data_IF_287859790867
#
_entry.id   IF_287859790867
#
_cell.length_a   1.000
_cell.length_b   1.000
_cell.length_c   1.000
_cell.angle_alpha   90.00
_cell.angle_beta   90.00
_cell.angle_gamma   90.00
#
_symmetry.space_group_name_H-M   'P 1'
#
loop_
_entity.id
_entity.type
_entity.pdbx_description
1 polymer ?
#
# COMPACT_ATOMS: atom_id res chain seq x y z
N UNK A 1 -72.84 -23.71 15.23
CA UNK A 1 -72.48 -22.54 15.44
C UNK A 1 -70.82 -22.91 16.14
N UNK A 2 -70.15 -21.64 15.42
CA UNK A 2 -70.00 -20.85 14.23
C UNK A 2 -68.39 -20.98 13.60
N UNK A 3 -68.64 -21.48 12.44
CA UNK A 3 -67.29 -21.72 11.65
C UNK A 3 -66.87 -20.58 10.95
N UNK A 4 -66.87 -18.95 11.63
CA UNK A 4 -66.56 -18.51 11.05
C UNK A 4 -65.32 -17.19 11.65
N UNK A 5 -64.21 -17.32 11.69
CA UNK A 5 -63.12 -16.40 12.35
C UNK A 5 -62.08 -16.84 11.53
N UNK A 6 -61.98 -17.13 10.62
CA UNK A 6 -60.34 -17.35 9.78
C UNK A 6 -60.90 -17.04 8.54
N UNK A 7 -61.20 -15.72 8.04
CA UNK A 7 -61.19 -15.28 6.52
C UNK A 7 -61.22 -14.24 6.57
N UNK A 8 -60.22 -13.47 7.53
CA UNK A 8 -60.09 -12.20 7.50
C UNK A 8 -58.93 -11.43 7.63
N UNK A 9 -57.83 -11.99 7.81
CA UNK A 9 -56.27 -11.66 7.91
C UNK A 9 -55.29 -12.19 6.43
N UNK A 10 -55.64 -12.30 5.30
CA UNK A 10 -55.22 -12.60 4.12
C UNK A 10 -55.51 -11.98 3.13
N UNK A 11 -55.86 -10.37 3.34
CA UNK A 11 -56.04 -9.44 2.30
C UNK A 11 -55.58 -8.21 2.62
N UNK A 12 -54.64 -8.29 3.97
CA UNK A 12 -54.04 -6.95 3.98
C UNK A 12 -52.60 -7.15 3.79
N UNK A 13 -52.01 -8.74 3.98
CA UNK A 13 -50.10 -8.32 3.78
C UNK A 13 -49.81 -8.73 1.89
N UNK A 14 -51.26 -8.49 0.91
CA UNK A 14 -50.78 -9.09 -0.27
C UNK A 14 -50.55 -7.82 -1.06
N UNK A 15 -50.83 -6.71 -0.58
CA UNK A 15 -50.47 -5.48 -0.95
C UNK A 15 -49.16 -4.74 -1.06
N UNK A 16 -48.63 -4.91 0.46
CA UNK A 16 -47.35 -4.87 1.14
C UNK A 16 -46.03 -4.87 0.10
N UNK A 17 -46.38 -6.47 -0.49
CA UNK A 17 -45.35 -6.51 -1.20
C UNK A 17 -45.02 -6.27 -2.58
N UNK A 18 -45.74 -5.85 -3.08
CA UNK A 18 -45.83 -5.15 -4.33
C UNK A 18 -44.67 -3.60 -4.63
N UNK A 19 -44.88 -2.88 -3.22
CA UNK A 19 -44.24 -1.67 -3.21
C UNK A 19 -42.42 -1.82 -3.30
N UNK A 20 -41.75 -3.00 -2.93
CA UNK A 20 -40.59 -3.34 -2.78
C UNK A 20 -39.54 -3.22 -3.45
N UNK A 21 -40.14 -3.83 -4.74
CA UNK A 21 -39.47 -4.02 -6.02
C UNK A 21 -39.07 -2.88 -7.41
N UNK A 22 -39.59 -1.81 -6.89
CA UNK A 22 -39.51 -0.62 -7.44
C UNK A 22 -38.35 0.16 -7.08
N UNK A 23 -37.87 -0.09 -6.16
CA UNK A 23 -36.89 1.41 -5.49
C UNK A 23 -35.36 0.70 -5.86
N UNK A 24 -34.96 -0.37 -6.69
CA UNK A 24 -33.70 -0.47 -6.91
C UNK A 24 -33.26 -0.58 -8.83
N UNK A 25 -34.40 0.08 -9.29
CA UNK A 25 -34.14 0.49 -10.48
C UNK A 25 -33.67 1.65 -10.77
N UNK A 26 -33.66 2.57 -10.19
CA UNK A 26 -33.04 4.38 -10.08
C UNK A 26 -31.72 3.76 -11.07
N UNK A 27 -31.91 4.91 -11.81
CA UNK A 27 -30.84 4.83 -13.40
C UNK A 27 -29.47 5.50 -12.46
N UNK A 28 -28.34 4.83 -11.87
CA UNK A 28 -27.21 5.43 -11.47
C UNK A 28 -26.89 6.74 -11.94
N UNK A 29 -26.52 7.64 -11.50
CA UNK A 29 -26.18 8.92 -12.53
C UNK A 29 -24.99 8.24 -13.05
N UNK A 30 -24.14 9.14 -14.36
CA UNK A 30 -23.46 8.52 -14.95
C UNK A 30 -22.32 9.09 -13.80
N UNK A 31 -21.09 8.11 -13.49
CA UNK A 31 -20.21 8.59 -12.35
C UNK A 31 -19.08 9.14 -13.46
N UNK A 32 -18.80 10.39 -13.45
CA UNK A 32 -17.83 11.21 -14.22
C UNK A 32 -16.64 10.13 -13.73
N UNK A 33 -15.91 9.59 -14.95
CA UNK A 33 -14.74 9.14 -14.89
C UNK A 33 -13.82 9.90 -13.85
N UNK A 34 -13.20 8.73 -13.03
CA UNK A 34 -12.33 9.49 -11.82
C UNK A 34 -11.14 10.37 -12.88
N UNK A 35 -9.87 10.68 -12.52
CA UNK A 35 -8.58 10.99 -13.02
C UNK A 35 -7.90 9.91 -12.75
N UNK A 36 -6.86 9.29 -13.77
CA UNK A 36 -5.63 8.62 -13.92
C UNK A 36 -4.84 8.89 -12.86
N UNK A 37 -4.07 7.91 -12.18
CA UNK A 37 -2.70 8.58 -11.82
C UNK A 37 -1.64 8.58 -12.71
N UNK A 38 -1.32 9.76 -12.89
CA UNK A 38 -0.28 10.26 -13.54
C UNK A 38 1.23 10.23 -12.75
N UNK A 39 2.51 9.63 -14.07
CA UNK A 39 3.42 9.81 -13.10
C UNK A 39 4.27 11.31 -12.86
N UNK A 40 4.27 11.93 -12.13
CA UNK A 40 4.88 13.09 -12.42
C UNK A 40 6.44 13.09 -12.00
N UNK A 41 7.01 12.32 -11.17
CA UNK A 41 8.66 12.24 -10.77
C UNK A 41 9.58 11.40 -11.73
N UNK A 42 10.39 11.30 -12.80
CA UNK A 42 11.50 10.29 -13.06
C UNK A 42 11.59 9.38 -12.06
N UNK A 43 12.17 8.08 -12.35
CA UNK A 43 12.65 7.04 -11.68
C UNK A 43 13.98 7.67 -10.73
N UNK A 44 14.40 8.38 -10.95
CA UNK A 44 15.50 8.94 -10.41
C UNK A 44 15.35 9.72 -9.47
N UNK A 45 14.47 10.63 -9.72
CA UNK A 45 14.05 11.58 -9.00
C UNK A 45 13.22 11.10 -7.38
N UNK A 46 12.28 10.21 -7.86
CA UNK A 46 12.31 8.83 -7.15
C UNK A 46 13.00 8.70 -6.17
N UNK A 47 13.94 8.11 -6.64
CA UNK A 47 14.98 7.09 -5.80
C UNK A 47 15.52 8.49 -4.73
N UNK A 48 15.88 9.81 -5.46
CA UNK A 48 16.82 10.70 -4.61
C UNK A 48 15.80 11.57 -3.80
N UNK A 49 14.71 11.93 -4.41
CA UNK A 49 13.81 12.53 -3.28
C UNK A 49 12.82 11.64 -2.39
N UNK A 50 13.15 10.33 -2.06
CA UNK A 50 11.53 9.95 -1.40
C UNK A 50 13.17 8.35 -1.06
N UNK A 51 13.34 7.39 -1.89
CA UNK A 51 13.97 6.33 -1.74
C UNK A 51 15.17 6.43 -0.44
N UNK A 52 15.95 7.26 -1.12
CA UNK A 52 17.34 7.48 -0.59
C UNK A 52 17.13 8.15 1.13
N UNK A 53 16.32 8.96 0.86
CA UNK A 53 16.81 10.36 2.49
C UNK A 53 15.74 9.15 3.37
N UNK A 54 14.72 8.16 3.03
CA UNK A 54 13.79 7.77 4.11
C UNK A 54 14.32 6.32 4.42
N UNK A 55 15.18 5.13 3.46
CA UNK A 55 15.95 4.88 4.11
C UNK A 55 17.23 4.87 4.69
N UNK A 56 17.61 6.00 4.51
CA UNK A 56 18.98 5.95 5.33
C UNK A 56 18.43 7.50 7.05
N UNK A 57 17.47 7.70 6.80
CA UNK A 57 16.64 8.39 8.23
C UNK A 57 16.34 6.80 8.79
N UNK A 58 15.44 6.24 7.83
CA UNK A 58 14.90 5.03 8.81
C UNK A 58 16.46 3.74 9.44
N UNK A 59 17.38 3.59 8.52
CA UNK A 59 18.85 3.02 8.95
C UNK A 59 19.52 3.81 10.14
N UNK A 60 19.55 5.32 10.40
CA UNK A 60 20.09 5.85 11.59
C UNK A 60 19.55 5.52 12.76
N UNK A 61 18.06 5.47 12.81
CA UNK A 61 16.60 5.67 13.40
C UNK A 61 16.88 4.62 14.39
N UNK A 62 16.79 3.46 13.27
CA UNK A 62 16.98 2.03 14.05
C UNK A 62 18.49 1.17 14.37
N UNK A 63 19.42 1.89 14.10
CA UNK A 63 20.66 1.79 14.56
C UNK A 63 20.35 1.16 16.29
N UNK A 64 19.64 1.73 16.97
CA UNK A 64 19.41 1.63 17.73
C UNK A 64 18.00 1.49 18.57
N UNK A 65 17.23 1.02 19.43
CA UNK A 65 16.16 0.97 19.65
C UNK A 65 15.51 2.49 20.25
N UNK A 66 14.16 2.83 19.22
CA UNK A 66 13.66 3.86 19.19
C UNK A 66 12.89 4.07 20.68
N UNK A 67 13.62 5.39 21.45
CA UNK A 67 13.08 5.41 22.64
C UNK A 67 11.86 5.93 23.18
N UNK A 68 11.14 6.43 21.84
CA UNK A 68 10.05 7.63 22.19
C UNK A 68 8.70 7.41 21.00
N UNK A 69 7.44 7.49 21.65
CA UNK A 69 6.40 7.57 20.18
C UNK A 69 6.52 8.09 19.25
N UNK A 70 7.11 9.66 18.94
CA UNK A 70 7.11 10.14 17.73
C UNK A 70 8.33 9.66 16.98
N UNK A 71 9.41 8.50 17.52
CA UNK A 71 10.34 8.41 16.88
C UNK A 71 10.01 6.99 15.75
N UNK A 72 8.75 6.35 16.97
CA UNK A 72 8.23 5.16 16.34
C UNK A 72 7.28 5.70 15.03
N UNK A 73 6.21 6.78 15.42
CA UNK A 73 5.52 7.32 14.26
C UNK A 73 6.27 7.75 13.38
N UNK A 74 7.35 8.36 13.37
CA UNK A 74 8.14 8.81 12.31
C UNK A 74 9.08 7.40 11.30
N UNK A 75 9.43 6.63 11.90
CA UNK A 75 9.77 5.23 11.52
C UNK A 75 8.78 4.83 10.96
N UNK A 76 7.25 4.48 11.05
CA UNK A 76 6.07 4.30 10.33
C UNK A 76 6.24 4.88 8.98
N UNK A 77 6.05 6.77 9.50
CA UNK A 77 5.52 6.87 8.35
C UNK A 77 6.92 7.37 7.09
N UNK A 78 7.71 6.82 7.43
CA UNK A 78 8.98 6.88 6.21
C UNK A 78 8.90 5.50 5.50
N UNK A 79 8.43 4.46 6.19
CA UNK A 79 8.42 3.06 5.92
C UNK A 79 6.84 3.18 4.93
N UNK A 80 6.27 3.71 5.12
CA UNK A 80 4.91 4.28 4.03
C UNK A 80 5.60 5.22 3.02
N UNK A 81 6.08 5.50 3.20
CA UNK A 81 6.62 6.90 1.87
C UNK A 81 7.30 5.43 1.26
N UNK A 82 8.24 4.60 1.42
CA UNK A 82 8.67 3.98 0.73
C UNK A 82 8.22 3.11 0.13
N UNK A 83 6.74 2.84 0.45
CA UNK A 83 6.13 1.19 0.26
C UNK A 83 5.52 2.55 -0.72
N UNK A 84 5.27 3.53 -1.04
CA UNK A 84 4.08 4.24 -1.85
C UNK A 84 5.47 4.68 -3.09
N UNK A 85 6.75 4.61 -2.54
CA UNK A 85 7.65 5.00 -4.10
C UNK A 85 7.67 3.78 -4.51
N UNK A 86 6.95 2.66 -4.05
CA UNK A 86 6.87 1.09 -4.98
C UNK A 86 5.73 1.41 -5.87
N UNK A 87 4.41 2.25 -5.46
CA UNK A 87 3.13 2.30 -5.89
C UNK A 87 4.07 3.16 -7.41
N UNK A 88 4.48 4.42 -7.22
CA UNK A 88 5.10 5.35 -8.42
C UNK A 88 6.34 4.87 -9.10
N UNK A 89 6.88 3.80 -9.00
CA UNK A 89 7.92 2.98 -9.90
C UNK A 89 6.94 2.24 -10.87
N UNK A 90 5.68 1.68 -10.23
CA UNK A 90 5.10 0.73 -10.76
C UNK A 90 4.50 1.78 -12.29
N UNK A 91 3.93 3.26 -12.01
CA UNK A 91 3.33 4.31 -13.23
C UNK A 91 4.54 4.18 -14.48
N UNK A 92 5.59 3.94 -14.37
CA UNK A 92 6.46 4.09 -15.37
C UNK A 92 7.79 2.90 -15.97
N UNK A 93 6.93 1.58 -16.10
CA UNK A 93 7.83 0.82 -16.16
C UNK A 93 8.96 0.50 -17.66
N UNK A 94 9.99 0.06 -17.99
CA UNK A 94 10.51 -0.34 -18.99
C UNK A 94 9.39 -0.74 -20.38
N UNK A 95 9.85 0.16 -21.33
CA UNK A 95 8.92 -0.03 -22.47
C UNK A 95 9.28 -1.88 -22.78
N UNK A 96 9.89 -2.77 -22.73
CA UNK A 96 10.58 -3.79 -22.83
C UNK A 96 9.58 -4.60 -21.94
N UNK A 97 8.80 -5.77 -22.79
CA UNK A 97 8.21 -6.52 -21.78
C UNK A 97 8.86 -7.57 -20.58
N UNK A 98 9.89 -8.15 -21.24
CA UNK A 98 11.17 -8.77 -20.29
C UNK A 98 11.37 -7.47 -19.16
N UNK A 99 11.38 -6.06 -19.26
CA UNK A 99 11.81 -5.21 -18.27
C UNK A 99 10.80 -4.77 -17.62
N UNK A 100 9.51 -5.03 -17.87
CA UNK A 100 8.35 -4.09 -17.55
C UNK A 100 7.86 -5.46 -16.28
N UNK A 101 8.34 -6.66 -16.83
CA UNK A 101 7.24 -7.75 -15.84
C UNK A 101 8.62 -7.52 -14.64
N UNK A 102 9.79 -7.80 -15.05
CA UNK A 102 10.91 -8.01 -13.41
C UNK A 102 10.49 -6.11 -12.68
N UNK A 103 10.52 -5.13 -13.82
CA UNK A 103 10.44 -3.84 -13.08
C UNK A 103 8.92 -3.64 -11.68
N UNK A 104 7.56 -4.04 -12.56
CA UNK A 104 6.86 -4.38 -11.91
C UNK A 104 7.17 -4.99 -10.51
N UNK A 105 7.50 -6.55 -10.59
CA UNK A 105 8.03 -7.38 -9.45
C UNK A 105 8.73 -6.39 -8.39
N UNK A 106 10.20 -6.20 -8.94
CA UNK A 106 10.55 -5.49 -7.78
C UNK A 106 10.19 -3.97 -7.17
N UNK A 107 9.74 -3.73 -7.83
CA UNK A 107 8.19 -2.50 -7.41
C UNK A 107 7.38 -2.87 -6.14
N UNK A 108 7.06 -4.02 -6.61
CA UNK A 108 6.45 -4.78 -5.84
C UNK A 108 6.51 -5.22 -4.69
N UNK A 109 7.87 -5.81 -4.55
CA UNK A 109 8.92 -6.31 -3.30
C UNK A 109 9.18 -5.26 -2.63
N UNK A 110 9.65 -3.79 -2.93
CA UNK A 110 9.64 -2.78 -2.34
C UNK A 110 8.09 -2.49 -1.76
N UNK A 111 7.50 -2.08 -2.30
CA UNK A 111 6.16 -1.81 -1.36
C UNK A 111 6.12 -2.90 -0.08
N UNK A 112 5.77 -4.07 -0.80
CA UNK A 112 5.58 -4.97 0.76
C UNK A 112 6.53 -5.38 1.64
N UNK A 113 7.57 -5.13 1.02
CA UNK A 113 8.73 -5.41 2.08
C UNK A 113 9.05 -3.98 3.39
N UNK A 114 8.37 -2.58 2.51
CA UNK A 114 8.46 -1.47 3.28
C UNK A 114 6.88 -1.41 4.02
N UNK A 115 5.58 -2.03 3.93
CA UNK A 115 4.34 -2.01 4.12
C UNK A 115 4.86 -2.84 5.72
N UNK A 116 5.72 -4.00 5.22
CA UNK A 116 6.11 -5.07 6.78
C UNK A 116 6.49 -4.18 7.67
N UNK A 117 7.72 -3.14 7.02
CA UNK A 117 8.34 -2.35 8.05
C UNK A 117 7.49 -1.22 8.54
N UNK A 118 7.04 -0.96 8.03
CA UNK A 118 5.53 0.20 8.62
C UNK A 118 4.46 -0.58 10.02
N UNK A 119 4.04 -1.57 9.23
CA UNK A 119 3.22 -2.31 10.58
C UNK A 119 4.29 -2.75 12.23
N UNK A 120 5.96 -3.30 11.62
CA UNK A 120 6.43 -3.39 12.71
C UNK A 120 6.98 -2.40 13.49
N UNK A 121 6.64 -1.06 12.74
CA UNK A 121 7.25 0.14 13.48
C UNK A 121 5.92 0.62 14.19
N UNK A 122 5.19 0.26 13.87
CA UNK A 122 3.55 0.72 14.31
C UNK A 122 3.45 -0.22 15.48
N UNK A 123 3.53 -1.81 15.47
CA UNK A 123 3.89 -2.34 16.56
C UNK A 123 4.85 -1.58 17.80
N UNK A 124 5.87 -1.18 17.77
CA UNK A 124 6.93 -1.02 18.11
C UNK A 124 7.62 -1.86 18.53
N UNK A 125 7.72 -2.75 17.62
CA UNK A 125 8.97 -4.21 17.52
C UNK A 125 9.98 -3.98 16.84
N UNK A 126 11.12 -3.81 17.78
CA UNK A 126 12.30 -2.96 17.35
C UNK A 126 13.18 -4.35 16.03
N UNK A 127 13.27 -5.55 17.08
CA UNK A 127 13.67 -7.16 16.35
C UNK A 127 13.09 -6.82 14.72
N UNK A 128 12.04 -7.05 14.54
CA UNK A 128 11.02 -6.81 13.71
C UNK A 128 11.03 -6.03 12.52
N UNK A 129 11.35 -4.44 13.51
CA UNK A 129 11.61 -3.62 12.09
C UNK A 129 12.79 -3.26 12.01
N UNK A 130 13.95 -3.93 12.19
CA UNK A 130 15.40 -4.09 11.92
C UNK A 130 15.47 -5.23 11.07
N UNK A 131 14.89 -6.36 11.41
CA UNK A 131 14.97 -7.02 9.95
C UNK A 131 13.93 -6.82 8.65
N UNK A 132 12.76 -5.98 8.94
CA UNK A 132 12.36 -5.58 7.61
C UNK A 132 12.85 -4.53 7.12
N UNK A 133 13.66 -3.41 7.72
CA UNK A 133 14.62 -2.38 6.60
C UNK A 133 15.95 -3.20 6.18
N UNK A 134 16.20 -4.45 6.85
CA UNK A 134 16.92 -5.14 5.83
C UNK A 134 16.18 -6.14 4.76
N UNK A 135 14.92 -5.92 5.05
CA UNK A 135 14.22 -6.83 3.80
C UNK A 135 14.06 -5.62 2.64
N UNK A 136 13.80 -4.30 3.30
CA UNK A 136 13.49 -3.53 2.11
C UNK A 136 15.23 -2.48 1.35
N UNK A 137 15.99 -2.78 2.30
CA UNK A 137 17.39 -3.17 1.59
C UNK A 137 17.58 -3.95 0.66
N UNK A 138 17.26 -5.19 1.12
CA UNK A 138 17.31 -6.24 -0.39
C UNK A 138 16.50 -6.27 -1.22
N UNK A 139 15.31 -6.00 -0.98
CA UNK A 139 14.50 -5.19 -2.40
C UNK A 139 14.93 -4.49 -3.57
N UNK A 140 15.47 -3.57 -2.91
CA UNK A 140 16.38 -2.29 -3.38
C UNK A 140 17.46 -2.97 -4.47
N UNK A 141 18.47 -3.48 -3.35
CA UNK A 141 19.50 -3.82 -4.04
C UNK A 141 19.04 -5.29 -5.36
N UNK A 142 17.88 -6.03 -5.63
CA UNK A 142 17.36 -7.15 -6.08
C UNK A 142 17.03 -6.01 -7.49
N UNK A 143 16.49 -4.90 -6.96
CA UNK A 143 16.25 -3.77 -8.69
C UNK A 143 17.63 -3.38 -9.13
N UNK A 144 18.35 -3.00 -7.99
CA UNK A 144 19.48 -2.44 -8.64
C UNK A 144 20.30 -3.12 -9.67
N UNK A 145 20.54 -4.60 -8.63
CA UNK A 145 20.77 -5.36 -9.64
C UNK A 145 21.02 -5.78 -10.81
N UNK A 146 19.12 -6.26 -10.57
CA UNK A 146 18.10 -6.71 -12.36
C UNK A 146 18.69 -5.16 -13.51
N UNK A 147 18.27 -4.40 -12.92
CA UNK A 147 19.11 -2.83 -14.07
C UNK A 147 20.19 -2.45 -14.13
N UNK A 148 20.93 -2.87 -13.34
CA UNK A 148 22.48 -2.69 -13.31
C UNK A 148 22.92 -1.34 -13.06
N UNK A 149 22.16 -0.91 -11.90
CA UNK A 149 22.33 -0.06 -11.24
C UNK A 149 23.52 -0.02 -10.19
N UNK A 150 24.75 1.10 -10.33
CA UNK A 150 26.14 0.51 -9.38
C UNK A 150 26.10 1.04 -7.75
N UNK A 151 25.02 0.71 -7.41
CA UNK A 151 24.47 1.37 -6.23
C UNK A 151 24.05 0.31 -5.07
N UNK A 152 24.48 -0.12 -4.16
CA UNK A 152 24.35 -1.02 -3.50
C UNK A 152 23.71 -0.52 -1.73
N UNK A 153 22.70 -0.46 -1.49
CA UNK A 153 21.77 0.02 -0.15
C UNK A 153 22.34 -0.91 1.12
N UNK A 154 23.35 -0.61 1.97
CA UNK A 154 22.81 -1.18 3.41
C UNK A 154 22.55 -0.63 4.24
N UNK A 155 21.39 -0.74 5.17
CA UNK A 155 20.98 -0.19 6.16
C UNK A 155 21.38 0.40 7.43
N UNK A 156 21.84 -0.87 7.55
CA UNK A 156 23.44 -0.30 8.90
C UNK A 156 24.56 -0.19 8.31
N UNK A 157 25.39 0.82 7.44
CA UNK A 157 26.18 1.16 7.53
C UNK A 157 27.08 1.46 8.55
N UNK A 158 28.86 0.39 8.55
CA UNK A 158 29.63 0.67 10.00
C UNK A 158 29.71 1.74 10.74
N UNK A 159 30.21 2.83 9.42
CA UNK A 159 30.38 4.03 10.08
C UNK A 159 30.27 4.89 8.78
N UNK A 160 28.83 5.92 9.27
CA UNK A 160 29.20 7.09 8.76
C UNK A 160 28.84 8.73 10.11
#
# INVERSE_FOLDING_TARGET
>A
MTRTRFWFATAVFAVGAVFLSLAHSQPQPARKPLPKPEPVAETKLLMEGIADPNTRALGKLLAAKPKDADAWAFARGQSLLLAEAGNLLMMRPPKSKAGEDSWLTHAGELRDSATALARAAAAKDYLQARTALAGVANACNRCHQTFRVGLRVDPFPEDR
#
